data_IF_095862226680
#
_entry.id   IF_095862226680
#
_cell.length_a   1.000
_cell.length_b   1.000
_cell.length_c   1.000
_cell.angle_alpha   90.00
_cell.angle_beta   90.00
_cell.angle_gamma   90.00
#
_symmetry.space_group_name_H-M   'P 1'
#
loop_
_entity.id
_entity.type
_entity.pdbx_description
1 polymer ?
#
# COMPACT_ATOMS: atom_id res chain seq x y z
N UNK A 1 69.36 -3.51 59.91
CA UNK A 1 69.63 -2.79 58.93
C UNK A 1 70.25 -1.56 59.10
N UNK A 2 71.16 -1.32 58.22
CA UNK A 2 71.98 -0.52 58.19
C UNK A 2 71.63 0.39 56.89
N UNK A 3 70.93 1.61 56.84
CA UNK A 3 70.37 2.49 55.95
C UNK A 3 71.91 3.14 55.54
N UNK A 4 72.08 2.65 53.78
CA UNK A 4 73.15 3.57 53.48
C UNK A 4 73.01 4.72 52.64
N UNK A 5 73.84 5.20 52.41
CA UNK A 5 74.05 6.73 51.86
C UNK A 5 73.62 6.53 50.28
N UNK A 6 73.91 5.37 49.86
CA UNK A 6 73.26 5.09 48.33
C UNK A 6 72.27 4.74 48.22
N UNK A 7 71.36 4.08 48.98
CA UNK A 7 69.89 3.94 49.70
C UNK A 7 68.97 5.25 49.73
N UNK A 8 69.64 6.25 50.79
CA UNK A 8 69.14 7.28 50.74
C UNK A 8 69.08 8.07 49.40
N UNK A 9 69.76 8.14 48.60
CA UNK A 9 69.82 8.79 47.36
C UNK A 9 68.63 8.00 46.51
N UNK A 10 69.10 6.93 46.41
CA UNK A 10 67.59 5.64 45.61
C UNK A 10 66.73 6.21 45.98
N UNK A 11 66.34 6.06 47.10
CA UNK A 11 65.12 6.37 47.55
C UNK A 11 64.44 8.09 47.60
N UNK A 12 65.34 9.49 47.57
CA UNK A 12 64.84 10.28 47.02
C UNK A 12 64.88 10.63 45.41
N UNK A 13 65.84 9.70 44.91
CA UNK A 13 65.88 9.81 43.45
C UNK A 13 63.97 8.79 42.97
N UNK A 14 63.87 7.78 43.44
CA UNK A 14 62.37 7.26 43.20
C UNK A 14 61.54 8.53 43.90
N UNK A 15 61.52 8.74 44.85
CA UNK A 15 60.55 10.11 45.06
C UNK A 15 59.95 11.06 44.41
N UNK A 16 60.98 11.83 43.99
CA UNK A 16 61.51 12.58 42.78
C UNK A 16 60.54 12.27 41.75
N UNK A 17 61.07 11.09 41.19
CA UNK A 17 60.33 10.39 39.84
C UNK A 17 58.71 10.29 40.26
N UNK A 18 58.45 10.37 40.93
CA UNK A 18 56.93 10.00 41.50
C UNK A 18 56.30 10.94 41.65
N UNK A 19 57.33 11.89 42.17
CA UNK A 19 56.27 13.72 42.06
C UNK A 19 56.49 14.11 40.50
N UNK A 20 57.01 13.82 39.69
CA UNK A 20 57.46 14.46 38.41
C UNK A 20 55.70 13.41 37.82
N UNK A 21 56.00 12.25 38.02
CA UNK A 21 54.73 11.72 37.00
C UNK A 21 53.46 11.76 37.37
N UNK A 22 53.45 12.47 38.60
CA UNK A 22 52.03 13.12 39.34
C UNK A 22 51.83 14.28 38.67
N UNK A 23 53.22 15.06 38.42
CA UNK A 23 52.88 16.73 37.80
C UNK A 23 52.24 16.29 36.21
N UNK A 24 52.79 14.96 35.95
CA UNK A 24 52.67 14.78 34.46
C UNK A 24 51.32 14.59 34.00
N UNK A 25 50.59 13.75 35.23
CA UNK A 25 49.41 13.48 35.54
C UNK A 25 48.53 14.41 35.37
N UNK A 26 48.68 15.22 36.54
CA UNK A 26 47.42 16.41 36.49
C UNK A 26 47.57 17.13 35.37
N UNK A 27 49.43 17.69 34.81
CA UNK A 27 48.73 18.47 33.48
C UNK A 27 48.24 17.85 32.20
N UNK A 28 48.14 16.37 32.03
CA UNK A 28 47.51 16.19 31.21
C UNK A 28 46.06 16.10 31.91
N UNK A 29 45.69 15.99 32.14
CA UNK A 29 44.05 15.91 33.32
C UNK A 29 43.98 17.75 32.97
N UNK A 30 44.73 18.71 33.17
CA UNK A 30 44.35 19.98 32.84
C UNK A 30 43.95 20.45 31.38
N UNK A 31 45.09 19.27 30.43
CA UNK A 31 45.05 19.99 29.06
C UNK A 31 43.83 19.05 28.41
N UNK A 32 43.63 17.27 29.06
CA UNK A 32 42.64 16.95 28.14
C UNK A 32 41.35 17.65 28.58
N UNK A 33 41.11 18.14 29.97
CA UNK A 33 39.98 18.77 30.75
C UNK A 33 39.25 17.61 31.22
N UNK A 34 39.54 16.49 31.46
CA UNK A 34 38.89 14.96 31.90
C UNK A 34 39.54 14.69 32.62
N UNK A 35 39.01 14.28 34.17
CA UNK A 35 39.24 13.82 35.44
C UNK A 35 39.99 12.65 35.31
N UNK A 36 39.23 12.15 34.55
CA UNK A 36 39.76 10.55 34.60
C UNK A 36 40.24 10.26 32.33
N UNK A 37 41.95 9.77 32.65
CA UNK A 37 42.15 9.92 31.47
C UNK A 37 42.37 7.86 31.36
N UNK A 38 42.28 7.38 32.36
CA UNK A 38 42.58 6.00 32.27
C UNK A 38 41.65 4.97 33.57
N UNK A 39 41.05 3.90 32.80
CA UNK A 39 40.21 2.82 33.82
C UNK A 39 40.86 2.68 35.15
N UNK A 40 42.33 2.91 34.95
CA UNK A 40 42.93 2.56 36.32
C UNK A 40 42.68 3.55 37.19
N UNK A 41 42.61 4.47 36.86
CA UNK A 41 42.49 5.60 37.88
C UNK A 41 41.07 5.92 38.40
N UNK A 42 40.41 5.83 38.18
CA UNK A 42 39.01 5.22 38.77
C UNK A 42 38.08 4.50 38.09
N UNK A 43 37.96 3.62 38.43
CA UNK A 43 37.39 2.16 37.46
C UNK A 43 35.87 2.45 37.87
N UNK A 44 35.31 2.90 39.30
CA UNK A 44 33.85 3.28 39.12
C UNK A 44 32.95 4.09 38.11
N UNK A 45 33.80 5.54 38.29
CA UNK A 45 33.37 6.82 38.00
C UNK A 45 33.54 6.19 36.47
N UNK A 46 35.03 5.63 35.64
CA UNK A 46 35.12 4.94 34.54
C UNK A 46 33.41 4.65 34.18
N UNK A 47 33.31 3.31 34.84
CA UNK A 47 31.80 2.38 34.72
C UNK A 47 30.71 3.46 34.33
N UNK A 48 30.93 4.38 34.81
CA UNK A 48 29.36 5.24 34.94
C UNK A 48 29.41 6.44 34.10
N UNK A 49 30.90 6.97 33.61
CA UNK A 49 31.09 7.82 32.25
C UNK A 49 30.19 6.34 31.26
N UNK A 50 31.37 6.06 30.86
CA UNK A 50 30.96 4.87 29.75
C UNK A 50 29.20 4.38 29.70
N UNK A 51 28.91 3.93 30.65
CA UNK A 51 27.37 3.95 30.29
C UNK A 51 26.74 5.44 30.12
N UNK A 52 26.92 6.19 30.61
CA UNK A 52 26.58 7.97 30.33
C UNK A 52 26.54 8.50 28.67
N UNK A 53 28.06 7.56 28.19
CA UNK A 53 28.22 7.88 26.67
C UNK A 53 27.42 7.11 25.75
N UNK A 54 27.43 5.55 26.43
CA UNK A 54 26.62 4.85 25.56
C UNK A 54 24.91 5.38 25.81
N UNK A 55 24.74 5.58 27.06
CA UNK A 55 22.91 6.35 26.30
C UNK A 55 23.13 7.40 25.63
N UNK A 56 24.19 8.43 25.21
CA UNK A 56 23.76 9.74 24.83
C UNK A 56 23.96 8.71 23.04
N UNK A 57 24.80 8.26 23.11
CA UNK A 57 25.35 7.78 21.96
C UNK A 57 23.95 7.14 21.38
N UNK A 58 23.09 6.54 22.36
CA UNK A 58 21.81 5.93 21.77
C UNK A 58 20.92 6.76 21.56
N UNK A 59 20.61 7.64 22.36
CA UNK A 59 19.45 8.98 22.18
C UNK A 59 19.89 9.48 20.86
N UNK A 60 21.12 9.82 20.31
CA UNK A 60 21.86 10.36 19.45
C UNK A 60 21.76 9.66 18.18
N UNK A 61 21.21 8.33 17.97
CA UNK A 61 20.74 7.33 17.07
C UNK A 61 19.24 7.07 17.01
N UNK A 62 18.79 7.67 18.02
CA UNK A 62 17.19 7.80 18.48
C UNK A 62 16.77 8.90 17.66
N UNK A 63 17.63 10.12 17.70
CA UNK A 63 17.12 11.42 17.11
C UNK A 63 17.15 11.47 15.63
N UNK A 64 18.11 10.71 15.39
CA UNK A 64 18.45 10.19 13.97
C UNK A 64 17.42 9.95 13.05
N UNK A 65 17.20 8.78 13.70
CA UNK A 65 15.89 7.38 13.11
C UNK A 65 14.40 8.18 13.14
N UNK A 66 14.34 9.40 14.33
CA UNK A 66 13.06 10.30 14.14
C UNK A 66 13.49 11.03 13.04
N UNK A 67 14.38 11.73 12.92
CA UNK A 67 14.50 12.57 11.53
C UNK A 67 14.24 12.05 10.40
N UNK A 68 14.42 11.09 10.37
CA UNK A 68 14.56 10.11 8.93
C UNK A 68 13.21 9.57 9.05
N UNK A 69 11.79 9.13 9.99
CA UNK A 69 11.06 8.97 10.10
C UNK A 69 10.18 9.72 9.69
N UNK A 70 10.29 11.40 10.71
CA UNK A 70 9.64 12.72 9.93
C UNK A 70 9.85 12.72 8.64
N UNK A 71 11.02 12.84 8.27
CA UNK A 71 11.28 12.70 6.36
C UNK A 71 10.34 12.26 5.42
N UNK A 72 10.20 10.95 5.89
CA UNK A 72 9.37 9.54 5.54
C UNK A 72 7.56 9.94 5.66
N UNK A 73 7.40 10.67 6.92
CA UNK A 73 6.25 10.93 7.14
C UNK A 73 5.65 12.35 6.58
N UNK A 74 6.55 13.37 6.18
CA UNK A 74 6.24 14.25 5.58
C UNK A 74 6.14 13.95 3.53
N UNK A 75 7.03 13.44 3.43
CA UNK A 75 7.06 12.73 2.12
C UNK A 75 5.86 12.12 1.59
N UNK A 76 5.22 10.92 2.83
CA UNK A 76 4.10 9.86 2.50
C UNK A 76 2.40 11.04 2.68
N UNK A 77 2.73 12.24 3.46
CA UNK A 77 1.40 13.31 3.49
C UNK A 77 1.25 14.20 2.16
N UNK A 78 2.94 14.32 1.97
CA UNK A 78 2.49 15.15 0.48
C UNK A 78 2.19 14.49 -0.53
N UNK A 79 2.36 13.31 -0.56
CA UNK A 79 2.03 12.47 -1.84
C UNK A 79 0.71 11.80 -1.72
N UNK A 80 0.18 11.51 -0.05
CA UNK A 80 -1.38 12.01 -0.15
C UNK A 80 -2.33 12.93 -0.57
N UNK A 81 -1.75 13.77 -0.12
CA UNK A 81 -2.26 14.99 -0.69
C UNK A 81 -2.54 14.98 -2.19
N UNK A 82 -1.36 15.34 -2.20
CA UNK A 82 -1.60 15.27 -4.56
C UNK A 82 -2.48 14.11 -4.97
N UNK A 83 -2.43 12.76 -4.55
CA UNK A 83 -3.45 11.94 -4.69
C UNK A 83 -4.93 12.43 -4.04
N UNK A 84 -4.64 12.71 -3.43
CA UNK A 84 -6.65 13.36 -2.72
C UNK A 84 -6.96 14.37 -3.95
N UNK A 85 -6.11 15.79 -4.53
CA UNK A 85 -6.54 16.50 -4.90
C UNK A 85 -6.59 16.00 -6.63
N UNK A 86 -5.90 15.04 -7.12
CA UNK A 86 -5.87 14.25 -8.65
C UNK A 86 -7.08 13.78 -8.82
N UNK A 87 -7.53 12.83 -7.31
CA UNK A 87 -9.14 12.23 -7.43
C UNK A 87 -10.24 13.10 -7.27
N UNK A 88 -9.85 14.29 -6.74
CA UNK A 88 -10.95 15.23 -6.58
C UNK A 88 -11.51 16.07 -8.20
N UNK A 89 -10.39 16.07 -9.01
CA UNK A 89 -10.01 16.32 -10.92
C UNK A 89 -10.32 15.62 -11.46
N UNK A 90 -10.14 13.97 -11.03
CA UNK A 90 -11.02 13.05 -11.41
C UNK A 90 -12.09 12.91 -11.46
N UNK A 91 -13.19 13.55 -10.56
CA UNK A 91 -14.61 13.03 -10.11
C UNK A 91 -15.13 14.40 -10.81
N UNK A 92 -14.34 15.29 -11.06
CA UNK A 92 -14.72 16.74 -11.48
C UNK A 92 -15.02 16.48 -12.75
N UNK A 93 -14.05 15.69 -13.87
CA UNK A 93 -14.18 15.59 -14.90
C UNK A 93 -14.75 14.68 -15.57
N UNK A 94 -15.44 13.62 -14.37
CA UNK A 94 -16.19 12.52 -14.34
C UNK A 94 -17.83 12.63 -14.74
N UNK A 95 -17.97 14.05 -13.71
CA UNK A 95 -19.08 14.90 -13.41
C UNK A 95 -19.14 15.53 -14.67
N UNK A 96 -18.44 16.47 -15.45
CA UNK A 96 -18.14 16.97 -16.51
C UNK A 96 -19.08 16.03 -17.90
N UNK A 97 -18.71 15.03 -17.39
CA UNK A 97 -18.90 14.30 -18.80
C UNK A 97 -20.07 13.53 -18.98
N UNK A 98 -20.61 13.31 -17.54
CA UNK A 98 -22.08 12.95 -17.21
C UNK A 98 -22.82 14.07 -17.47
N UNK A 99 -22.54 15.14 -17.30
CA UNK A 99 -23.79 16.20 -18.06
C UNK A 99 -23.84 16.31 -19.49
N UNK A 100 -25.03 16.86 -19.25
CA UNK A 100 -25.47 16.86 -20.38
C UNK A 100 -25.37 17.22 -22.16
N UNK A 101 -25.85 16.50 -23.22
CA UNK A 101 -25.27 16.95 -24.69
C UNK A 101 -24.08 17.15 -24.87
N UNK A 102 -23.31 16.35 -24.47
CA UNK A 102 -21.79 16.32 -25.19
C UNK A 102 -21.64 15.87 -26.41
N UNK A 103 -21.10 16.19 -27.70
CA UNK A 103 -20.59 15.33 -28.40
C UNK A 103 -19.64 14.47 -28.60
N UNK A 104 -19.38 13.32 -29.58
CA UNK A 104 -17.97 12.54 -29.09
C UNK A 104 -16.53 13.29 -28.72
N UNK A 105 -16.86 13.81 -29.92
CA UNK A 105 -15.11 14.24 -29.82
C UNK A 105 -15.07 15.27 -28.38
N UNK A 106 -16.38 15.71 -27.85
CA UNK A 106 -15.71 16.32 -26.20
C UNK A 106 -15.49 15.26 -25.17
N UNK A 107 -16.34 14.08 -25.20
CA UNK A 107 -16.17 12.93 -24.77
C UNK A 107 -14.73 12.22 -24.91
N UNK A 108 -13.78 12.21 -25.91
CA UNK A 108 -12.99 11.80 -26.19
C UNK A 108 -12.05 12.56 -25.23
N UNK A 109 -11.74 14.25 -25.73
CA UNK A 109 -11.16 14.70 -25.04
C UNK A 109 -11.24 14.69 -23.29
N UNK A 110 -12.32 14.41 -22.99
CA UNK A 110 -12.00 14.14 -21.06
C UNK A 110 -11.82 12.43 -21.35
N UNK A 111 -12.13 11.71 -21.99
CA UNK A 111 -11.14 10.17 -21.63
C UNK A 111 -9.42 10.07 -21.56
N UNK A 112 -9.22 11.57 -22.58
CA UNK A 112 -7.59 11.32 -22.91
C UNK A 112 -7.05 12.14 -21.51
N UNK A 113 -7.65 12.76 -21.14
CA UNK A 113 -7.33 13.92 -19.83
C UNK A 113 -7.66 13.03 -18.78
N UNK A 114 -8.86 12.03 -18.49
CA UNK A 114 -8.86 11.17 -17.29
C UNK A 114 -7.77 9.94 -17.49
N UNK A 115 -7.21 9.44 -18.49
CA UNK A 115 -5.98 8.77 -18.95
C UNK A 115 -4.59 9.50 -18.59
N UNK A 116 -4.09 10.62 -19.07
CA UNK A 116 -3.63 11.19 -18.49
C UNK A 116 -3.16 11.40 -16.63
N UNK A 117 -4.21 11.89 -15.81
CA UNK A 117 -4.40 11.47 -14.43
C UNK A 117 -4.29 10.43 -13.88
N UNK A 118 -4.83 9.18 -14.42
CA UNK A 118 -4.64 8.08 -14.31
C UNK A 118 -2.87 7.90 -14.04
N UNK A 119 -2.12 8.36 -15.25
CA UNK A 119 -1.01 7.99 -15.56
C UNK A 119 0.02 8.57 -14.24
N UNK A 120 -0.98 9.80 -14.11
CA UNK A 120 -0.17 10.82 -12.71
C UNK A 120 -0.52 9.88 -11.38
N UNK A 121 -1.48 9.74 -10.99
CA UNK A 121 -2.05 8.70 -9.80
C UNK A 121 -0.65 7.40 -9.90
N UNK A 122 -0.61 6.94 -10.39
CA UNK A 122 1.00 5.64 -10.84
C UNK A 122 1.72 6.17 -10.49
N UNK A 123 2.01 7.29 -10.98
CA UNK A 123 3.62 8.17 -10.52
C UNK A 123 3.42 8.23 -9.48
N UNK A 124 2.86 9.22 -9.08
CA UNK A 124 2.89 9.38 -7.76
C UNK A 124 2.64 7.98 -6.43
N UNK A 125 1.75 7.00 -6.99
CA UNK A 125 1.78 5.58 -6.31
C UNK A 125 3.18 5.19 -6.16
N UNK A 126 4.30 5.37 -6.78
CA UNK A 126 5.42 4.77 -7.17
C UNK A 126 6.83 6.38 -7.37
N UNK A 127 6.36 7.00 -5.87
CA UNK A 127 7.02 8.14 -5.50
C UNK A 127 8.25 7.12 -4.19
N UNK A 128 9.33 7.94 -4.09
CA UNK A 128 10.61 7.32 -3.42
C UNK A 128 11.28 7.94 -2.41
N UNK A 129 11.35 7.16 -1.49
CA UNK A 129 12.46 7.82 -0.34
C UNK A 129 13.78 7.35 -0.33
N UNK A 130 14.62 8.11 -0.50
CA UNK A 130 15.80 6.96 -0.45
C UNK A 130 16.10 5.89 -1.16
N UNK A 131 16.15 4.62 -0.59
CA UNK A 131 16.29 3.80 -1.25
C UNK A 131 14.76 2.66 -1.21
N UNK A 132 13.91 3.36 -1.21
CA UNK A 132 12.57 2.85 -0.98
C UNK A 132 11.24 3.31 -1.60
N UNK A 133 10.18 2.93 -1.90
CA UNK A 133 8.43 3.26 -2.72
C UNK A 133 7.92 3.64 -0.91
N UNK A 134 7.22 4.11 -0.73
CA UNK A 134 6.60 4.66 0.04
C UNK A 134 5.37 3.71 0.34
N UNK A 135 4.83 3.65 -0.82
CA UNK A 135 3.96 3.05 -0.95
C UNK A 135 3.80 1.35 -1.27
N UNK A 136 5.08 1.14 -1.47
CA UNK A 136 5.36 -0.45 -1.67
C UNK A 136 5.11 -1.19 -1.30
N UNK A 137 4.95 -1.35 -0.10
CA UNK A 137 4.14 -2.33 0.82
C UNK A 137 5.50 -2.95 1.67
N UNK A 138 5.08 -4.68 1.13
CA UNK A 138 6.25 -5.36 0.95
C UNK A 138 7.88 -5.16 0.49
N UNK A 139 7.42 -4.21 -0.60
CA UNK A 139 8.62 -4.41 -1.60
C UNK A 139 8.87 -2.88 -0.97
N UNK A 140 9.47 -2.65 0.20
CA UNK A 140 9.90 -1.26 0.61
C UNK A 140 10.86 -0.64 -0.07
N UNK A 141 12.05 -1.81 -0.47
CA UNK A 141 12.80 -1.96 -1.06
C UNK A 141 13.31 -1.61 -2.90
N UNK A 142 11.66 -2.07 -3.15
CA UNK A 142 11.77 -2.28 -4.27
C UNK A 142 12.25 -3.97 -4.98
N UNK A 143 12.44 -4.60 -3.97
CA UNK A 143 13.23 -6.00 -4.06
C UNK A 143 12.14 -7.02 -4.32
N UNK A 144 12.40 -7.65 -4.98
CA UNK A 144 12.87 -9.30 -5.08
C UNK A 144 13.76 -10.52 -5.33
N UNK A 145 14.48 -9.04 -6.19
CA UNK A 145 15.35 -9.99 -6.55
C UNK A 145 17.06 -9.39 -6.42
N UNK A 146 17.42 -8.41 -5.77
CA UNK A 146 18.91 -7.55 -5.46
C UNK A 146 19.41 -6.90 -6.16
N UNK A 147 18.76 -6.71 -7.80
CA UNK A 147 19.49 -6.01 -8.39
C UNK A 147 18.70 -4.76 -9.22
N UNK A 148 17.45 -4.49 -9.48
CA UNK A 148 16.96 -3.13 -10.13
C UNK A 148 15.80 -3.01 -9.19
N UNK A 149 15.56 -1.61 -8.73
CA UNK A 149 14.09 -0.96 -7.96
C UNK A 149 13.64 -1.32 -9.07
N UNK A 150 12.03 -2.34 -9.08
CA UNK A 150 10.86 -2.66 -9.53
C UNK A 150 9.65 -1.71 -9.18
N UNK A 151 9.44 -0.47 -9.72
CA UNK A 151 8.45 0.06 -9.55
C UNK A 151 7.16 -0.68 -9.17
N UNK A 152 6.46 -0.26 -7.65
CA UNK A 152 5.38 -0.96 -7.25
C UNK A 152 4.04 -0.99 -8.04
N UNK A 153 3.73 -0.29 -8.39
CA UNK A 153 2.75 -0.10 -9.21
C UNK A 153 3.12 0.23 -10.73
N UNK A 154 2.25 -0.24 -11.56
CA UNK A 154 2.55 -0.50 -12.81
C UNK A 154 1.16 -0.48 -13.81
N UNK A 155 1.04 -0.34 -15.64
CA UNK A 155 0.09 -0.24 -16.14
C UNK A 155 0.41 -1.22 -16.80
N UNK A 156 -0.60 -2.27 -16.99
CA UNK A 156 -0.26 -2.85 -18.74
C UNK A 156 -1.45 -2.23 -19.82
N UNK A 157 -0.33 -2.13 -20.76
CA UNK A 157 -0.62 -0.95 -21.69
C UNK A 157 -1.82 -2.20 -22.72
N UNK A 158 -1.90 -3.52 -22.68
CA UNK A 158 -2.63 -3.88 -23.73
C UNK A 158 -4.00 -3.72 -22.85
N UNK A 159 -4.50 -3.99 -21.36
CA UNK A 159 -5.33 -4.55 -20.42
C UNK A 159 -5.93 -2.96 -19.81
N UNK A 160 -4.82 -2.06 -19.69
CA UNK A 160 -5.11 -0.91 -18.99
C UNK A 160 -5.00 -0.99 -17.12
N UNK A 161 -5.00 -2.67 -17.06
CA UNK A 161 -4.94 -3.14 -15.49
C UNK A 161 -3.81 -2.54 -14.59
N UNK A 162 -3.64 -2.39 -13.37
CA UNK A 162 -3.35 -1.89 -12.72
C UNK A 162 -2.49 -3.20 -11.79
N UNK A 163 -1.13 -3.03 -12.01
CA UNK A 163 -0.35 -4.22 -11.64
C UNK A 163 0.56 -3.98 -10.29
N UNK A 164 0.00 -4.64 -8.96
CA UNK A 164 0.47 -3.89 -8.14
C UNK A 164 1.78 -5.39 -7.67
N UNK A 165 2.92 -4.93 -7.78
CA UNK A 165 4.34 -5.81 -7.55
C UNK A 165 3.84 -7.17 -8.57
N UNK A 166 3.55 -6.99 -9.25
CA UNK A 166 3.09 -8.45 -10.49
C UNK A 166 2.00 -8.92 -10.38
N UNK A 167 0.85 -8.57 -9.04
CA UNK A 167 -0.18 -8.89 -9.03
C UNK A 167 -1.01 -7.96 -9.85
N UNK A 168 -1.92 -8.37 -10.16
CA UNK A 168 -2.40 -7.77 -11.09
C UNK A 168 -4.20 -7.43 -10.41
N UNK A 169 -4.26 -6.67 -9.59
CA UNK A 169 -5.38 -5.65 -8.53
C UNK A 169 -7.00 -6.45 -8.49
N UNK A 170 -7.40 -6.74 -10.26
CA UNK A 170 -8.60 -6.46 -10.90
C UNK A 170 -8.57 -8.25 -10.90
N UNK A 171 -7.70 -9.36 -10.57
CA UNK A 171 -8.01 -10.33 -10.12
C UNK A 171 -7.55 -10.09 -8.03
N UNK A 172 -8.24 -9.40 -7.77
CA UNK A 172 -8.94 -9.40 -6.08
C UNK A 172 -9.87 -9.27 -6.39
N UNK A 173 -10.33 -7.97 -7.16
CA UNK A 173 -12.22 -7.59 -7.40
C UNK A 173 -12.66 -7.83 -7.89
N UNK A 174 -12.20 -9.14 -8.62
CA UNK A 174 -12.92 -9.87 -9.60
C UNK A 174 -14.27 -11.28 -8.68
N UNK A 175 -13.77 -11.63 -7.05
CA UNK A 175 -14.09 -12.58 -5.73
C UNK A 175 -15.02 -11.51 -5.51
N UNK A 176 -14.99 -10.43 -5.40
CA UNK A 176 -16.17 -9.58 -4.57
C UNK A 176 -17.41 -9.26 -5.31
N UNK A 177 -17.21 -8.63 -6.25
CA UNK A 177 -17.91 -8.42 -7.74
C UNK A 177 -18.59 -9.56 -8.05
N UNK A 178 -17.88 -11.10 -8.14
CA UNK A 178 -18.87 -12.77 -9.13
C UNK A 178 -19.35 -12.73 -7.60
N UNK A 179 -19.32 -12.77 -6.44
CA UNK A 179 -20.22 -12.72 -5.22
C UNK A 179 -21.24 -12.11 -5.11
N UNK A 180 -21.06 -10.61 -4.94
CA UNK A 180 -22.46 -10.30 -5.26
C UNK A 180 -23.45 -10.10 -6.20
N UNK A 181 -22.78 -10.23 -7.66
CA UNK A 181 -23.17 -10.68 -8.46
C UNK A 181 -24.25 -11.84 -8.63
N UNK A 182 -23.30 -13.27 -8.31
CA UNK A 182 -24.05 -14.37 -7.74
C UNK A 182 -24.50 -14.33 -6.66
N UNK A 183 -24.65 -13.56 -6.15
CA UNK A 183 -25.98 -13.45 -4.97
C UNK A 183 -27.23 -12.62 -5.77
N UNK A 184 -26.84 -11.68 -6.12
CA UNK A 184 -28.17 -10.91 -7.12
C UNK A 184 -28.90 -11.86 -7.97
N UNK A 185 -28.28 -12.71 -8.52
CA UNK A 185 -28.73 -13.78 -9.47
C UNK A 185 -29.44 -14.97 -8.46
N UNK A 186 -29.38 -15.26 -7.19
CA UNK A 186 -30.09 -16.54 -6.59
C UNK A 186 -31.12 -15.51 -5.68
N UNK A 187 -30.69 -14.10 -5.58
CA UNK A 187 -32.33 -13.40 -5.32
C UNK A 187 -33.23 -13.29 -6.29
N UNK A 188 -32.64 -12.77 -7.36
CA UNK A 188 -34.02 -13.14 -8.41
C UNK A 188 -34.94 -14.14 -9.04
N UNK A 189 -33.83 -15.28 -9.08
CA UNK A 189 -34.37 -16.49 -9.01
C UNK A 189 -35.29 -17.64 -7.65
N UNK A 190 -35.17 -16.68 -6.56
CA UNK A 190 -35.95 -16.69 -5.34
C UNK A 190 -37.13 -16.16 -5.87
N UNK A 191 -37.15 -15.08 -6.07
CA UNK A 191 -38.27 -14.25 -6.49
C UNK A 191 -39.14 -14.98 -7.53
N UNK A 192 -38.36 -15.13 -8.66
CA UNK A 192 -39.60 -15.94 -9.66
C UNK A 192 -39.80 -17.27 -8.89
N UNK A 193 -39.24 -18.16 -7.99
CA UNK A 193 -39.64 -19.12 -7.42
C UNK A 193 -40.86 -18.80 -6.46
N UNK A 194 -41.09 -17.28 -5.32
CA UNK A 194 -42.25 -17.37 -4.62
C UNK A 194 -43.00 -16.51 -5.13
N UNK A 195 -43.04 -16.27 -6.48
CA UNK A 195 -44.15 -15.62 -7.25
C UNK A 195 -44.58 -16.82 -8.05
N UNK A 196 -44.23 -18.09 -8.67
CA UNK A 196 -44.37 -19.19 -8.80
C UNK A 196 -45.23 -19.92 -8.23
N UNK A 197 -45.14 -20.11 -6.82
CA UNK A 197 -46.07 -20.78 -5.90
C UNK A 197 -46.88 -19.81 -5.43
N UNK A 198 -47.01 -18.34 -5.11
CA UNK A 198 -47.77 -17.19 -5.15
C UNK A 198 -48.90 -17.13 -6.37
N UNK A 199 -48.73 -17.63 -7.79
CA UNK A 199 -49.69 -17.64 -8.79
C UNK A 199 -50.58 -18.90 -8.72
N UNK A 200 -49.75 -20.03 -8.29
CA UNK A 200 -50.49 -21.20 -8.54
C UNK A 200 -51.39 -21.49 -6.53
N UNK A 201 -50.97 -20.96 -6.00
CA UNK A 201 -51.98 -20.66 -4.85
C UNK A 201 -53.21 -19.47 -4.70
N UNK A 202 -53.14 -18.68 -5.70
CA UNK A 202 -54.28 -17.65 -5.91
C UNK A 202 -54.98 -17.76 -7.28
N UNK A 203 -55.89 -18.57 -6.97
CA UNK A 203 -56.35 -19.05 -7.80
C UNK A 203 -57.69 -18.07 -8.47
N UNK A 204 -58.20 -16.74 -8.31
CA UNK A 204 -59.25 -16.12 -8.90
C UNK A 204 -59.32 -15.03 -8.81
N UNK A 205 -58.46 -14.07 -8.81
CA UNK A 205 -58.42 -12.27 -9.01
C UNK A 205 -57.60 -12.10 -10.42
N UNK A 206 -57.87 -11.48 -11.45
CA UNK A 206 -57.56 -11.22 -12.35
C UNK A 206 -56.28 -9.86 -12.18
N UNK A 207 -56.44 -9.28 -11.35
CA UNK A 207 -55.50 -8.13 -10.91
C UNK A 207 -54.66 -8.58 -10.12
N UNK A 208 -54.35 -10.03 -9.34
CA UNK A 208 -53.65 -10.41 -8.81
C UNK A 208 -52.30 -11.28 -9.78
N UNK A 209 -53.03 -11.91 -11.27
CA UNK A 209 -52.25 -12.32 -12.11
C UNK A 209 -51.18 -11.70 -12.77
N UNK A 210 -51.91 -10.63 -13.42
CA UNK A 210 -51.43 -9.59 -13.91
C UNK A 210 -50.01 -8.64 -13.25
N UNK A 211 -50.64 -8.36 -11.90
CA UNK A 211 -49.39 -7.85 -10.87
C UNK A 211 -48.32 -8.79 -10.63
N UNK A 212 -48.52 -9.72 -10.52
CA UNK A 212 -47.94 -11.31 -10.00
C UNK A 212 -47.21 -11.66 -11.69
N UNK A 213 -47.49 -11.91 -12.64
CA UNK A 213 -46.91 -12.13 -13.87
C UNK A 213 -45.70 -11.01 -14.13
N UNK A 214 -46.49 -9.80 -14.42
CA UNK A 214 -45.76 -8.74 -14.22
C UNK A 214 -44.09 -8.56 -13.56
N UNK A 215 -44.35 -8.81 -12.10
CA UNK A 215 -43.30 -8.67 -11.12
C UNK A 215 -42.48 -9.83 -11.43
N UNK A 216 -42.70 -10.93 -12.03
CA UNK A 216 -42.00 -12.30 -12.21
C UNK A 216 -41.55 -11.90 -13.78
N UNK A 217 -42.01 -11.24 -14.53
CA UNK A 217 -41.62 -10.91 -15.77
C UNK A 217 -40.79 -9.53 -15.44
N UNK A 218 -40.87 -8.98 -14.99
CA UNK A 218 -39.81 -7.76 -14.22
C UNK A 218 -38.49 -8.31 -13.63
N UNK A 219 -38.82 -9.34 -12.63
CA UNK A 219 -37.55 -10.47 -12.15
C UNK A 219 -36.97 -11.09 -12.81
N UNK A 220 -37.64 -11.39 -13.93
CA UNK A 220 -36.63 -12.44 -15.12
C UNK A 220 -36.20 -11.68 -16.38
N UNK A 221 -36.44 -10.30 -16.31
CA UNK A 221 -35.68 -9.29 -17.44
C UNK A 221 -34.79 -8.73 -16.17
N UNK A 222 -34.55 -8.56 -15.11
CA UNK A 222 -33.52 -8.51 -14.28
C UNK A 222 -32.51 -9.19 -14.27
N UNK A 223 -32.55 -10.83 -14.11
CA UNK A 223 -31.86 -11.79 -14.02
C UNK A 223 -31.17 -11.55 -15.20
N UNK A 224 -31.59 -11.89 -16.91
CA UNK A 224 -31.45 -12.12 -17.95
C UNK A 224 -30.09 -10.78 -18.15
N UNK A 225 -30.59 -9.46 -17.38
CA UNK A 225 -29.54 -8.21 -17.60
C UNK A 225 -28.20 -8.19 -16.53
N UNK A 226 -28.55 -9.22 -15.47
CA UNK A 226 -27.70 -9.73 -14.88
C UNK A 226 -26.58 -10.85 -15.27
N UNK A 227 -27.11 -11.80 -15.85
CA UNK A 227 -26.63 -12.56 -16.92
C UNK A 227 -25.57 -12.15 -17.53
N UNK A 228 -26.59 -11.06 -18.46
CA UNK A 228 -25.64 -10.34 -19.28
C UNK A 228 -24.09 -9.36 -19.22
N UNK A 229 -24.65 -8.86 -17.84
CA UNK A 229 -23.77 -7.63 -17.21
C UNK A 229 -22.57 -8.54 -16.79
N UNK A 230 -22.53 -10.17 -16.49
CA UNK A 230 -21.91 -11.05 -15.62
C UNK A 230 -20.75 -11.49 -16.66
N UNK A 231 -21.79 -11.88 -18.18
CA UNK A 231 -20.96 -12.63 -19.40
C UNK A 231 -19.77 -11.36 -20.14
N UNK A 232 -20.40 -9.87 -19.74
CA UNK A 232 -19.73 -8.62 -20.68
C UNK A 232 -18.84 -8.65 -20.09
N UNK A 233 -18.56 -8.63 -18.47
CA UNK A 233 -17.62 -8.67 -17.56
C UNK A 233 -16.65 -9.87 -17.67
N UNK A 234 -17.09 -10.46 -18.03
CA UNK A 234 -16.64 -12.32 -18.50
C UNK A 234 -15.30 -11.80 -19.76
N UNK A 235 -15.98 -11.24 -20.85
CA UNK A 235 -15.14 -10.84 -22.48
C UNK A 235 -14.02 -9.59 -22.29
N UNK A 236 -14.79 -8.63 -21.57
CA UNK A 236 -14.04 -7.39 -21.43
C UNK A 236 -12.52 -7.98 -20.79
N UNK A 237 -12.54 -8.83 -20.04
CA UNK A 237 -11.32 -9.01 -19.60
C UNK A 237 -10.54 -10.92 -19.64
N UNK A 238 -10.94 -11.05 -20.64
CA UNK A 238 -9.66 -12.47 -21.48
C UNK A 238 -10.29 -13.64 -20.47
N UNK A 239 -11.29 -13.79 -20.09
CA UNK A 239 -11.74 -15.40 -20.04
C UNK A 239 -11.93 -15.53 -21.98
N UNK A 240 -11.47 -16.92 -22.08
CA UNK A 240 -11.59 -17.25 -23.83
C UNK A 240 -12.73 -17.43 -23.94
N UNK A 241 -13.72 -16.77 -25.39
CA UNK A 241 -15.07 -16.81 -25.90
C UNK A 241 -15.09 -18.97 -25.78
N UNK A 242 -14.17 -19.04 -26.28
CA UNK A 242 -14.12 -20.74 -26.59
C UNK A 242 -13.93 -21.33 -25.26
N UNK A 243 -14.40 -20.92 -24.39
CA UNK A 243 -14.52 -22.17 -23.30
C UNK A 243 -15.87 -22.85 -22.99
N UNK A 244 -15.87 -24.10 -22.94
CA UNK A 244 -17.26 -24.94 -22.94
C UNK A 244 -18.44 -24.29 -21.59
N UNK A 245 -18.21 -23.84 -20.72
CA UNK A 245 -18.94 -23.11 -19.43
C UNK A 245 -19.22 -21.79 -19.69
N UNK A 246 -18.85 -20.78 -20.84
CA UNK A 246 -18.83 -19.47 -21.02
C UNK A 246 -20.03 -20.04 -22.61
N UNK A 247 -19.88 -20.42 -23.22
CA UNK A 247 -20.93 -20.94 -24.16
C UNK A 247 -22.17 -21.16 -23.77
N UNK A 248 -21.94 -22.42 -22.59
CA UNK A 248 -23.32 -22.65 -21.58
C UNK A 248 -24.13 -21.70 -21.45
N UNK A 249 -23.57 -20.96 -20.67
CA UNK A 249 -24.19 -20.10 -20.21
C UNK A 249 -25.01 -18.77 -21.06
N UNK A 250 -23.80 -18.36 -22.40
CA UNK A 250 -24.25 -17.90 -23.23
C UNK A 250 -25.39 -17.69 -24.05
N UNK A 251 -25.91 -19.72 -24.50
CA UNK A 251 -26.54 -20.35 -24.96
C UNK A 251 -28.07 -20.17 -24.17
N UNK A 252 -27.79 -20.35 -22.75
CA UNK A 252 -28.95 -20.19 -21.48
C UNK A 252 -29.46 -18.57 -21.45
N UNK A 253 -28.50 -17.72 -21.66
CA UNK A 253 -29.40 -16.67 -21.19
C UNK A 253 -29.75 -15.92 -22.66
N UNK A 254 -29.02 -16.19 -23.90
CA UNK A 254 -29.46 -15.52 -25.32
C UNK A 254 -30.22 -17.03 -25.88
N UNK A 255 -30.82 -17.75 -25.49
CA UNK A 255 -31.32 -18.76 -26.22
C UNK A 255 -30.32 -19.48 -27.93
N UNK A 256 -31.05 -20.53 -27.92
CA UNK A 256 -30.63 -20.85 -29.22
C UNK A 256 -30.26 -20.51 -31.11
N UNK A 257 -30.72 -19.32 -30.51
CA UNK A 257 -31.16 -18.23 -32.08
C UNK A 257 -30.35 -16.29 -32.09
N UNK A 258 -29.33 -16.56 -32.68
CA UNK A 258 -28.95 -15.33 -33.25
C UNK A 258 -28.56 -14.06 -32.44
N UNK A 259 -26.91 -13.87 -32.53
CA UNK A 259 -26.51 -12.89 -32.28
C UNK A 259 -26.99 -11.54 -33.08
N UNK A 260 -27.73 -10.73 -32.31
CA UNK A 260 -28.55 -9.37 -32.85
C UNK A 260 -26.96 -8.57 -31.91
N UNK A 261 -26.65 -7.37 -33.36
CA UNK A 261 -25.55 -6.47 -33.56
C UNK A 261 -25.44 -5.41 -32.21
#
# INVERSE_FOLDING_TARGET
MRITNSMMSDMFLSDANKSLSRVLKYQNQVDSTKRISTISDDPQATMLALRARNKLASIETYNRNIGTAQSYLQEAESAAGSLNQLLQDVYENIIVATGGSKNESDINIIAEAIDSLKREVVSIGNTNVGTGYIFGGFNFSGTTDGINLTQPFSINENNGHLIYNGIDTSKIAWADDYEQNTALMSSYAAIISNNAVAVDATSSDEYARDTLCKEALTALNNLVHSGEAALHAAKKYGIDDSSPEYQKLDKLIHGSGVKGE
#
